data_IF_440484876545
#
_entry.id   IF_440484876545
#
_cell.length_a   1.000
_cell.length_b   1.000
_cell.length_c   1.000
_cell.angle_alpha   90.00
_cell.angle_beta   90.00
_cell.angle_gamma   90.00
#
_symmetry.space_group_name_H-M   'P 1'
#
loop_
_entity.id
_entity.type
_entity.pdbx_description
1 polymer ?
#
# COMPACT_ATOMS: atom_id res chain seq x y z
N UNK A 1 5.41 63.82 53.37
CA UNK A 1 3.53 63.66 52.74
C UNK A 1 3.71 63.71 51.24
N UNK A 2 3.20 62.98 50.60
CA UNK A 2 3.00 62.01 49.79
C UNK A 2 1.69 61.29 49.20
N UNK A 3 0.74 61.43 48.66
CA UNK A 3 0.57 60.14 48.44
C UNK A 3 0.12 59.06 47.70
N UNK A 4 0.40 57.87 47.87
CA UNK A 4 0.43 56.76 46.87
C UNK A 4 -0.80 56.45 45.92
N UNK A 5 0.01 56.44 44.79
CA UNK A 5 -1.15 56.30 43.53
C UNK A 5 -1.39 54.43 43.48
N UNK A 6 -2.19 53.84 43.61
CA UNK A 6 -2.76 52.54 43.43
C UNK A 6 -3.41 52.32 42.29
N UNK A 7 -2.57 52.09 41.10
CA UNK A 7 -2.78 51.14 39.47
C UNK A 7 -3.30 50.02 39.68
N UNK A 8 -4.80 49.55 39.63
CA UNK A 8 -5.22 48.73 39.55
C UNK A 8 -5.43 48.15 38.01
N UNK A 9 -4.03 47.15 37.75
CA UNK A 9 -4.52 46.63 36.35
C UNK A 9 -4.90 45.63 36.31
N UNK A 10 -6.63 45.81 36.19
CA UNK A 10 -7.18 44.35 35.54
C UNK A 10 -7.20 43.54 34.64
N UNK A 11 -6.50 42.30 34.92
CA UNK A 11 -6.40 40.93 33.92
C UNK A 11 -7.67 40.82 33.75
N UNK A 12 -7.87 41.14 31.67
CA UNK A 12 -8.60 40.48 31.45
C UNK A 12 -8.30 38.61 30.86
N UNK A 13 -8.54 37.89 31.35
CA UNK A 13 -8.37 36.22 30.93
C UNK A 13 -9.60 36.55 29.81
N UNK A 14 -8.65 36.20 28.76
CA UNK A 14 -9.15 35.92 27.39
C UNK A 14 -8.96 34.22 27.48
N UNK A 15 -10.13 33.91 27.75
CA UNK A 15 -10.56 32.01 27.56
C UNK A 15 -10.27 31.87 26.40
N UNK A 16 -9.29 31.29 25.56
CA UNK A 16 -9.34 30.37 24.44
C UNK A 16 -9.72 29.19 24.56
N UNK A 17 -11.14 28.94 24.00
CA UNK A 17 -12.09 28.19 23.74
C UNK A 17 -11.26 26.97 22.43
N UNK A 18 -9.97 26.28 23.10
CA UNK A 18 -9.80 25.11 22.08
C UNK A 18 -11.26 24.54 21.68
N UNK A 19 -11.58 24.64 20.31
CA UNK A 19 -12.05 23.91 19.98
C UNK A 19 -12.01 22.85 19.20
N UNK A 20 -12.32 21.76 20.41
CA UNK A 20 -12.10 20.26 20.13
C UNK A 20 -12.55 19.91 18.73
N UNK A 21 -12.46 19.39 18.05
CA UNK A 21 -12.92 19.22 16.61
C UNK A 21 -13.13 18.00 16.99
N UNK A 22 -14.13 17.46 17.43
CA UNK A 22 -14.51 16.10 17.00
C UNK A 22 -14.73 15.65 15.83
N UNK A 23 -13.53 14.96 15.55
CA UNK A 23 -13.29 14.34 14.11
C UNK A 23 -15.07 13.03 14.28
N UNK A 24 -15.75 13.16 14.02
CA UNK A 24 -16.62 11.74 13.49
C UNK A 24 -16.04 10.99 12.76
N UNK A 25 -15.76 9.32 12.67
CA UNK A 25 -15.13 8.95 12.13
C UNK A 25 -16.13 9.11 10.05
N UNK A 26 -15.48 9.77 9.62
CA UNK A 26 -15.67 10.25 8.41
C UNK A 26 -15.89 9.33 7.59
N UNK A 27 -16.59 8.96 6.81
CA UNK A 27 -16.60 8.18 5.85
C UNK A 27 -15.54 7.48 5.35
N UNK A 28 -15.31 6.67 5.28
CA UNK A 28 -14.17 6.13 4.76
C UNK A 28 -13.88 5.89 2.97
N UNK A 29 -15.05 6.09 3.05
CA UNK A 29 -15.22 6.49 1.15
C UNK A 29 -14.99 7.56 0.99
N UNK A 30 -15.34 8.73 2.10
CA UNK A 30 -14.84 9.99 1.19
C UNK A 30 -13.45 10.43 1.16
N UNK A 31 -12.74 9.76 2.38
CA UNK A 31 -11.47 9.57 2.82
C UNK A 31 -10.68 9.10 1.47
N UNK A 32 -11.22 7.91 0.74
CA UNK A 32 -10.58 6.94 0.07
C UNK A 32 -11.52 7.99 -1.87
N UNK A 33 -12.38 8.52 -1.58
CA UNK A 33 -12.56 9.49 -2.93
C UNK A 33 -11.99 10.74 -3.17
N UNK A 34 -11.65 11.44 -1.48
CA UNK A 34 -10.66 12.28 -1.92
C UNK A 34 -9.00 12.11 -2.11
N UNK A 35 -8.75 10.96 -1.46
CA UNK A 35 -7.31 10.27 -1.84
C UNK A 35 -7.11 9.66 -3.27
N UNK A 36 -8.18 9.13 -4.30
CA UNK A 36 -8.48 8.60 -5.78
C UNK A 36 -8.58 9.87 -6.34
N UNK A 37 -8.93 10.90 -5.94
CA UNK A 37 -8.81 12.24 -6.86
C UNK A 37 -7.59 13.26 -6.71
N UNK A 38 -6.91 13.03 -5.56
CA UNK A 38 -5.34 13.71 -5.36
C UNK A 38 -4.41 12.95 -6.36
N UNK A 39 -4.60 11.20 -6.70
CA UNK A 39 -3.35 10.74 -7.55
C UNK A 39 -4.19 10.07 -8.14
N UNK A 40 -4.98 10.53 -9.20
CA UNK A 40 -4.86 10.37 -10.94
C UNK A 40 -5.48 11.37 -11.61
N UNK A 41 -4.52 11.99 -11.95
CA UNK A 41 -4.30 12.96 -12.43
C UNK A 41 -4.67 11.93 -13.76
N UNK A 42 -5.92 12.95 -15.00
CA UNK A 42 -5.83 12.38 -15.94
C UNK A 42 -4.63 12.24 -16.94
N UNK A 43 -3.86 12.43 -17.10
CA UNK A 43 -2.01 11.99 -17.76
C UNK A 43 -2.09 10.38 -17.46
N UNK A 44 -2.44 10.01 -16.16
CA UNK A 44 -2.07 8.42 -15.86
C UNK A 44 -3.75 7.68 -16.30
N UNK A 45 -4.62 7.96 -16.21
CA UNK A 45 -5.98 7.02 -16.95
C UNK A 45 -5.43 6.89 -18.30
N UNK A 46 -4.94 7.88 -19.39
CA UNK A 46 -4.50 7.44 -20.40
C UNK A 46 -3.49 6.76 -21.06
N UNK A 47 -2.87 6.49 -20.04
CA UNK A 47 -1.74 5.62 -20.47
C UNK A 47 -2.07 3.99 -20.77
N UNK A 48 -1.32 3.83 -21.42
CA UNK A 48 -1.08 2.42 -22.14
C UNK A 48 -0.94 1.30 -20.96
N UNK A 49 -0.01 1.58 -19.80
CA UNK A 49 0.58 0.57 -18.69
C UNK A 49 -0.80 0.95 -17.49
N UNK A 50 -1.75 1.71 -17.63
CA UNK A 50 -2.30 2.14 -16.37
C UNK A 50 -3.19 0.54 -15.92
N UNK A 51 -2.74 0.76 -14.60
CA UNK A 51 -3.07 -0.75 -13.97
C UNK A 51 -4.59 -0.95 -12.97
N UNK A 52 -4.70 0.44 -12.80
CA UNK A 52 -6.59 0.65 -12.47
C UNK A 52 -5.83 1.83 -11.08
N UNK A 53 -6.97 2.01 -10.45
CA UNK A 53 -6.76 3.54 -9.67
C UNK A 53 -5.85 2.62 -7.93
N UNK A 54 -5.61 3.73 -7.26
CA UNK A 54 -5.09 3.55 -5.95
C UNK A 54 -6.41 2.98 -5.13
N UNK A 55 -6.79 1.85 -4.72
CA UNK A 55 -7.19 1.20 -3.75
C UNK A 55 -6.51 0.58 -2.41
N UNK A 56 -6.20 1.30 -1.65
CA UNK A 56 -5.71 1.22 -0.27
C UNK A 56 -6.16 -0.12 0.24
N UNK A 57 -5.23 -1.67 0.58
CA UNK A 57 -5.82 -3.29 1.03
C UNK A 57 -5.54 -2.69 2.26
N UNK A 58 -7.18 -3.10 2.78
CA UNK A 58 -6.86 -3.45 4.23
C UNK A 58 -5.47 -4.14 5.27
N UNK A 59 -5.17 -3.48 6.25
CA UNK A 59 -4.08 -4.12 7.12
C UNK A 59 -3.98 -5.74 7.27
N UNK A 60 -5.83 -5.97 7.55
CA UNK A 60 -5.62 -7.43 7.79
C UNK A 60 -5.82 -8.59 6.17
N UNK A 61 -6.14 -8.19 5.49
CA UNK A 61 -5.88 -8.43 4.01
C UNK A 61 -4.18 -8.43 3.50
N UNK A 62 -3.53 -7.33 4.34
CA UNK A 62 -1.95 -7.17 3.98
C UNK A 62 -1.25 -8.47 4.48
N UNK A 63 -1.70 -8.82 5.83
CA UNK A 63 -1.21 -9.87 6.66
C UNK A 63 -1.46 -10.87 6.57
N UNK A 64 -2.56 -11.15 5.81
CA UNK A 64 -3.11 -12.68 5.39
C UNK A 64 -2.86 -13.02 4.15
N UNK A 65 -2.00 -12.14 2.90
CA UNK A 65 -1.52 -12.29 1.67
C UNK A 65 -0.35 -12.61 2.06
N UNK A 66 0.74 -12.00 2.78
CA UNK A 66 1.91 -11.97 3.46
C UNK A 66 1.98 -13.53 4.07
N UNK A 67 1.43 -13.70 4.86
CA UNK A 67 0.50 -15.38 5.53
C UNK A 67 0.66 -16.27 4.56
N UNK A 68 -0.04 -16.31 3.79
CA UNK A 68 -0.41 -17.20 2.66
C UNK A 68 0.67 -17.29 1.93
N UNK A 69 1.24 -16.36 1.39
CA UNK A 69 2.65 -16.98 0.96
C UNK A 69 4.02 -17.45 1.60
N UNK A 70 3.98 -17.74 2.90
CA UNK A 70 4.58 -17.99 4.47
C UNK A 70 5.87 -17.03 3.78
N UNK A 71 5.74 -15.55 4.10
CA UNK A 71 6.72 -14.86 4.22
C UNK A 71 7.82 -14.47 4.96
N UNK A 72 8.90 -15.25 5.23
CA UNK A 72 9.71 -15.02 6.11
C UNK A 72 11.21 -14.04 6.07
N UNK A 73 12.08 -14.12 6.89
CA UNK A 73 12.89 -13.33 6.70
C UNK A 73 14.41 -13.69 5.41
N UNK A 74 14.48 -14.51 5.20
CA UNK A 74 14.76 -15.16 3.97
C UNK A 74 14.56 -14.51 2.57
N UNK A 75 13.17 -14.38 2.46
CA UNK A 75 12.55 -13.86 1.28
C UNK A 75 12.56 -12.25 0.52
N UNK A 76 12.72 -12.14 -0.72
CA UNK A 76 12.65 -10.75 -1.05
C UNK A 76 10.88 -11.05 -1.53
N UNK A 77 10.17 -9.81 -1.39
CA UNK A 77 9.33 -9.26 -1.82
C UNK A 77 8.83 -8.33 -2.60
N UNK A 78 8.43 -8.77 -4.07
CA UNK A 78 8.33 -7.75 -4.87
C UNK A 78 6.36 -7.32 -5.11
N UNK A 79 6.01 -6.11 -4.47
CA UNK A 79 4.60 -5.69 -4.47
C UNK A 79 4.63 -4.81 -5.61
N UNK A 80 3.63 -5.18 -6.73
CA UNK A 80 3.35 -4.73 -7.77
C UNK A 80 2.31 -4.17 -8.24
N UNK A 81 2.49 -2.58 -8.41
CA UNK A 81 1.60 -1.52 -7.87
C UNK A 81 1.48 -1.11 -6.60
N UNK A 82 2.47 -0.69 -5.82
CA UNK A 82 2.66 -0.99 -4.45
C UNK A 82 2.11 0.22 -3.67
N UNK A 83 1.49 1.17 -4.23
CA UNK A 83 0.62 2.50 -3.95
C UNK A 83 1.61 3.02 -2.12
N UNK A 84 0.45 3.30 -1.49
CA UNK A 84 1.38 4.03 -0.49
C UNK A 84 2.42 3.09 0.43
N UNK A 85 2.84 1.62 0.03
CA UNK A 85 3.65 0.96 0.18
C UNK A 85 3.62 -0.32 1.49
N UNK A 86 2.10 0.00 1.76
CA UNK A 86 1.61 -0.80 2.97
C UNK A 86 2.33 -2.34 2.75
N UNK A 87 2.24 -3.06 2.01
CA UNK A 87 2.54 -3.99 1.85
C UNK A 87 3.87 -4.56 1.61
N UNK A 88 4.88 -4.18 1.54
CA UNK A 88 6.46 -3.79 1.32
C UNK A 88 6.65 -3.23 2.74
N UNK A 89 5.69 -2.66 3.57
CA UNK A 89 6.48 -1.78 5.12
C UNK A 89 5.88 -3.28 5.95
N UNK A 90 4.87 -4.20 5.63
CA UNK A 90 4.38 -4.85 6.30
C UNK A 90 5.47 -6.22 6.16
N UNK A 91 5.62 -6.70 4.72
CA UNK A 91 6.97 -7.24 5.10
C UNK A 91 8.35 -7.53 5.58
N UNK A 92 8.70 -6.17 5.58
CA UNK A 92 9.76 -6.09 6.92
C UNK A 92 9.43 -5.56 7.82
N UNK A 93 8.46 -5.43 8.22
CA UNK A 93 7.92 -4.94 10.01
C UNK A 93 8.03 -6.44 10.72
N UNK A 94 6.98 -7.04 9.72
CA UNK A 94 6.21 -8.40 10.96
C UNK A 94 6.78 -9.49 10.21
N UNK A 95 7.32 -9.31 9.02
CA UNK A 95 7.77 -10.72 8.69
C UNK A 95 9.66 -10.95 8.29
N UNK A 96 9.83 -9.82 8.27
CA UNK A 96 11.38 -9.57 8.58
C UNK A 96 12.12 -9.88 7.02
N UNK A 97 11.10 -9.68 6.75
CA UNK A 97 11.74 -9.66 4.70
C UNK A 97 12.35 -8.48 4.27
N UNK A 98 13.17 -8.70 2.73
CA UNK A 98 13.28 -7.83 2.12
C UNK A 98 12.14 -7.36 1.03
N UNK A 99 12.29 -6.07 0.78
CA UNK A 99 11.08 -5.88 0.06
C UNK A 99 11.11 -4.64 -0.78
N UNK A 100 10.78 -4.95 -2.28
CA UNK A 100 10.52 -3.84 -2.92
C UNK A 100 9.53 -3.42 -3.44
N UNK A 101 8.77 -2.07 -3.74
CA UNK A 101 7.65 -1.91 -4.31
C UNK A 101 8.32 -0.89 -5.46
N UNK A 102 7.18 -1.41 -6.53
CA UNK A 102 6.89 -0.44 -8.16
C UNK A 102 5.68 0.07 -7.81
N UNK A 103 5.85 0.93 -8.16
CA UNK A 103 4.91 2.49 -8.13
C UNK A 103 4.88 3.11 -9.32
N UNK A 104 4.05 3.69 -10.26
CA UNK A 104 4.16 4.37 -11.24
C UNK A 104 4.04 5.48 -10.32
N UNK A 105 3.30 6.25 -9.59
CA UNK A 105 2.58 7.23 -9.04
C UNK A 105 3.84 7.98 -8.09
N UNK A 106 4.55 9.16 -8.36
CA UNK A 106 5.36 9.65 -7.90
C UNK A 106 5.52 10.35 -6.72
N UNK A 107 3.54 10.78 -6.28
CA UNK A 107 3.91 11.25 -5.29
C UNK A 107 3.37 10.33 -3.68
N UNK A 108 2.56 8.56 -4.58
CA UNK A 108 2.73 7.23 -3.62
C UNK A 108 4.29 7.04 -3.43
N UNK A 109 5.36 6.98 -4.22
CA UNK A 109 6.89 6.54 -4.25
C UNK A 109 7.34 7.73 -3.65
N UNK A 110 7.29 8.92 -3.14
CA UNK A 110 7.53 9.92 -1.94
C UNK A 110 7.12 9.47 -0.57
N UNK A 111 5.73 8.95 -0.75
CA UNK A 111 5.27 9.19 0.27
C UNK A 111 5.56 8.05 0.89
N UNK A 112 5.75 6.86 0.03
CA UNK A 112 6.20 5.46 0.33
C UNK A 112 7.62 5.96 1.17
N UNK A 113 8.59 6.60 0.57
CA UNK A 113 10.20 6.68 0.65
C UNK A 113 10.03 7.35 1.82
N UNK A 114 9.48 8.15 2.56
CA UNK A 114 9.38 9.32 3.29
C UNK A 114 9.23 8.30 4.76
N UNK A 115 7.89 7.17 4.55
CA UNK A 115 7.72 6.38 5.85
C UNK A 115 9.13 5.14 5.68
N UNK A 116 9.56 4.76 4.72
CA UNK A 116 11.12 3.84 5.08
C UNK A 116 11.71 4.51 5.42
N UNK A 117 12.05 5.92 5.64
CA UNK A 117 13.24 6.48 6.15
C UNK A 117 12.59 6.63 7.51
N UNK A 118 11.42 7.68 7.86
CA UNK A 118 11.11 7.73 9.32
C UNK A 118 10.72 6.40 9.98
N UNK A 119 10.74 4.88 9.24
CA UNK A 119 11.41 4.02 10.26
C UNK A 119 12.08 3.07 10.05
N UNK A 120 13.37 3.67 9.78
CA UNK A 120 14.63 3.18 9.74
C UNK A 120 14.70 1.97 8.85
N UNK A 121 13.85 1.41 7.84
CA UNK A 121 13.69 0.43 7.14
C UNK A 121 14.69 0.55 5.83
N UNK A 122 15.60 1.53 5.37
CA UNK A 122 16.24 1.65 4.37
C UNK A 122 17.53 0.72 3.61
N UNK A 123 17.53 -0.21 4.62
CA UNK A 123 18.39 -1.11 4.72
C UNK A 123 17.45 -2.52 4.26
N UNK A 124 16.30 -2.31 4.13
CA UNK A 124 15.03 -3.66 3.96
C UNK A 124 14.31 -3.60 2.80
N UNK A 125 13.44 -1.69 2.85
CA UNK A 125 13.26 -1.84 1.70
C UNK A 125 13.03 -0.98 0.82
N UNK A 126 12.54 -0.80 -0.42
CA UNK A 126 12.70 -0.08 -1.63
C UNK A 126 11.99 0.04 -1.79
N UNK A 127 11.51 1.06 -2.31
CA UNK A 127 10.56 1.80 -3.93
C UNK A 127 10.56 1.83 -5.06
N UNK A 128 10.46 1.83 -6.13
CA UNK A 128 11.06 2.13 -7.18
C UNK A 128 9.70 2.86 -8.18
N UNK A 129 10.15 3.84 -8.24
CA UNK A 129 9.38 4.54 -9.40
C UNK A 129 9.52 4.47 -10.52
N UNK A 130 8.00 3.66 -11.64
CA UNK A 130 8.49 3.37 -13.04
C UNK A 130 7.07 2.47 -12.96
N UNK A 131 7.28 1.70 -14.29
CA UNK A 131 6.18 1.24 -15.15
C UNK A 131 6.34 -0.08 -14.52
N UNK A 132 5.76 -0.70 -14.11
CA UNK A 132 5.79 -2.61 -13.92
C UNK A 132 6.32 -3.36 -14.95
N UNK A 133 5.95 -2.86 -16.16
CA UNK A 133 6.17 -4.02 -17.30
C UNK A 133 7.86 -3.70 -17.76
N UNK A 134 8.37 -2.84 -16.90
CA UNK A 134 9.98 -2.54 -17.71
C UNK A 134 10.63 -2.71 -16.84
N UNK A 135 10.36 -3.34 -15.38
CA UNK A 135 11.26 -3.46 -14.12
C UNK A 135 11.84 -5.17 -14.36
N UNK A 136 12.64 -5.55 -14.10
CA UNK A 136 13.04 -6.86 -13.91
C UNK A 136 13.21 -6.91 -11.98
N UNK A 137 11.87 -8.22 -12.42
CA UNK A 137 11.37 -8.87 -10.97
C UNK A 137 11.54 -9.88 -10.85
N UNK A 138 13.00 -10.74 -11.45
CA UNK A 138 13.43 -11.59 -11.55
C UNK A 138 13.78 -12.10 -9.98
N UNK A 139 14.72 -11.39 -9.37
CA UNK A 139 15.26 -11.69 -7.45
C UNK A 139 14.03 -11.95 -6.92
N UNK A 140 12.75 -11.98 -7.03
CA UNK A 140 11.63 -12.14 -6.25
C UNK A 140 11.82 -13.27 -5.73
N UNK A 141 11.71 -14.12 -4.95
CA UNK A 141 10.76 -14.94 -3.98
C UNK A 141 9.85 -15.06 -3.97
N UNK A 142 8.86 -13.71 -3.49
CA UNK A 142 7.51 -13.49 -3.65
C UNK A 142 7.07 -12.55 -4.64
N UNK A 143 6.45 -12.56 -5.28
CA UNK A 143 5.54 -11.57 -5.96
C UNK A 143 3.91 -11.14 -4.89
N UNK A 144 3.52 -9.85 -4.66
CA UNK A 144 2.14 -9.50 -4.46
C UNK A 144 1.62 -8.66 -5.56
N UNK A 145 0.35 -8.67 -5.63
CA UNK A 145 -0.07 -7.33 -6.37
C UNK A 145 -1.88 -7.59 -6.00
N UNK A 146 -2.44 -6.30 -6.19
CA UNK A 146 -3.68 -6.13 -6.32
C UNK A 146 -4.02 -5.18 -7.57
N UNK A 147 -4.23 -6.02 -8.52
CA UNK A 147 -4.43 -5.37 -10.11
C UNK A 147 -5.66 -5.49 -10.77
N UNK A 148 -5.96 -5.28 -11.59
CA UNK A 148 -6.97 -5.54 -12.44
C UNK A 148 -6.79 -6.37 -13.40
N UNK A 149 -8.04 -7.58 -13.51
CA UNK A 149 -8.00 -8.37 -14.27
C UNK A 149 -7.07 -8.29 -15.61
N UNK A 150 -6.86 -7.38 -16.75
CA UNK A 150 -6.05 -7.04 -17.95
C UNK A 150 -5.29 -6.43 -17.59
N UNK A 151 -4.78 -6.31 -16.62
CA UNK A 151 -3.42 -5.78 -15.53
C UNK A 151 -2.90 -7.20 -15.99
N UNK A 152 -3.06 -8.41 -14.93
CA UNK A 152 -2.51 -9.93 -14.87
C UNK A 152 -2.25 -10.17 -15.87
N UNK A 153 -3.35 -10.23 -17.26
CA UNK A 153 -3.37 -10.72 -18.64
C UNK A 153 -2.38 -10.42 -19.13
N UNK A 154 -1.95 -9.17 -18.88
CA UNK A 154 -0.21 -8.52 -19.24
C UNK A 154 0.67 -8.84 -19.22
N UNK A 155 0.70 -9.03 -17.62
CA UNK A 155 1.96 -9.45 -16.79
C UNK A 155 2.00 -10.98 -16.82
N UNK A 156 1.55 -11.24 -16.62
CA UNK A 156 1.35 -12.98 -16.63
C UNK A 156 2.46 -14.15 -16.96
N UNK A 157 2.42 -13.30 -18.73
CA UNK A 157 3.98 -14.18 -19.38
C UNK A 157 4.62 -13.46 -19.41
N UNK A 158 5.13 -12.11 -18.59
CA UNK A 158 6.18 -11.31 -18.40
C UNK A 158 6.54 -12.17 -17.07
N UNK A 159 6.14 -12.33 -15.87
CA UNK A 159 6.19 -13.16 -14.94
C UNK A 159 6.81 -14.23 -15.00
N UNK A 160 6.23 -14.92 -15.92
CA UNK A 160 6.37 -16.55 -16.08
C UNK A 160 8.05 -16.86 -17.16
N UNK A 161 8.63 -15.60 -17.89
CA UNK A 161 9.64 -15.33 -18.62
C UNK A 161 11.02 -14.96 -17.16
N UNK A 162 10.45 -13.98 -16.15
CA UNK A 162 11.11 -13.45 -15.71
C UNK A 162 11.76 -14.09 -14.40
N UNK A 163 10.51 -14.64 -13.38
CA UNK A 163 10.62 -15.33 -12.60
C UNK A 163 11.05 -16.80 -12.02
N UNK A 164 11.93 -17.08 -11.31
CA UNK A 164 12.53 -18.53 -11.32
C UNK A 164 11.31 -19.33 -11.08
N UNK A 165 11.44 -20.87 -11.27
CA UNK A 165 11.01 -21.60 -10.74
C UNK A 165 10.63 -22.08 -9.17
N UNK A 166 9.41 -21.75 -8.39
CA UNK A 166 9.18 -22.03 -7.23
C UNK A 166 8.63 -20.62 -6.15
N UNK A 167 8.86 -19.45 -7.08
CA UNK A 167 8.88 -18.27 -7.06
C UNK A 167 7.15 -18.47 -6.30
N UNK A 168 6.54 -17.80 -5.59
CA UNK A 168 5.14 -17.34 -4.60
C UNK A 168 4.38 -16.34 -5.20
N UNK A 169 3.39 -16.30 -5.87
CA UNK A 169 2.72 -14.98 -5.83
C UNK A 169 1.05 -14.95 -5.81
N UNK A 170 1.39 -14.02 -4.92
CA UNK A 170 -0.58 -13.49 -4.32
C UNK A 170 -0.71 -12.58 -5.49
N UNK A 171 -2.29 -12.65 -5.82
CA UNK A 171 -2.92 -12.21 -6.17
C UNK A 171 -4.20 -11.55 -5.45
N UNK A 172 -4.51 -10.42 -5.73
CA UNK A 172 -5.38 -9.87 -4.68
C UNK A 172 -7.02 -9.45 -5.33
N UNK A 173 -8.26 -10.31 -4.80
CA UNK A 173 -9.62 -10.35 -5.31
C UNK A 173 -9.61 -10.80 -6.88
N UNK A 174 -8.51 -10.47 -7.83
CA UNK A 174 -8.86 -10.84 -8.91
C UNK A 174 -7.65 -12.19 -9.23
N UNK A 175 -8.24 -13.75 -9.89
CA UNK A 175 -7.23 -14.54 -10.33
C UNK A 175 -6.59 -14.13 -11.53
N UNK A 176 -4.87 -14.39 -11.12
CA UNK A 176 -4.25 -14.81 -12.56
C UNK A 176 -4.22 -15.40 -13.70
N UNK A 177 -5.19 -14.73 -14.73
CA UNK A 177 -5.60 -15.96 -15.89
C UNK A 177 -4.85 -16.88 -16.55
N UNK A 178 -5.26 -17.99 -16.93
CA UNK A 178 -4.55 -19.25 -17.07
C UNK A 178 -3.44 -19.83 -16.05
N UNK A 179 -3.48 -19.39 -15.12
CA UNK A 179 -2.39 -19.81 -13.79
C UNK A 179 -3.31 -20.74 -13.31
N UNK A 180 -2.63 -21.97 -12.62
CA UNK A 180 -3.54 -22.88 -11.63
C UNK A 180 -3.28 -22.50 -10.10
N UNK A 181 -4.32 -21.82 -9.20
CA UNK A 181 -4.28 -21.52 -8.42
C UNK A 181 -3.91 -23.01 -7.46
N UNK A 182 -3.20 -22.35 -6.01
CA UNK A 182 -2.86 -23.15 -5.37
C UNK A 182 -3.53 -23.48 -3.73
N UNK A 183 -3.67 -22.41 -3.54
CA UNK A 183 -4.62 -22.00 -2.39
C UNK A 183 -5.67 -20.88 -2.66
N UNK A 184 -6.61 -20.92 -1.96
CA UNK A 184 -7.61 -19.73 -2.40
C UNK A 184 -8.00 -19.21 -0.63
N UNK A 185 -7.98 -18.47 -0.25
CA UNK A 185 -8.27 -17.67 1.19
C UNK A 185 -9.13 -16.49 0.60
N UNK A 186 -9.86 -16.96 1.52
CA UNK A 186 -11.45 -15.89 1.42
C UNK A 186 -11.55 -14.92 3.24
N UNK A 187 -11.33 -13.46 3.13
CA UNK A 187 -11.70 -12.79 4.37
C UNK A 187 -12.87 -11.92 3.92
N UNK A 188 -13.52 -11.74 5.22
CA UNK A 188 -14.91 -11.07 5.56
C UNK A 188 -14.14 -9.84 5.19
N UNK A 189 -14.83 -8.51 4.56
CA UNK A 189 -14.49 -7.14 4.77
C UNK A 189 -15.48 -6.38 5.87
N UNK A 190 -15.13 -5.64 5.77
CA UNK A 190 -15.43 -4.65 7.32
C UNK A 190 -17.21 -4.46 7.34
N UNK A 191 -17.71 -4.15 5.95
CA UNK A 191 -19.18 -4.39 5.81
C UNK A 191 -19.55 -6.43 5.21
N UNK A 192 -20.71 -5.97 5.97
CA UNK A 192 -21.20 -7.71 5.83
C UNK A 192 -21.43 -7.98 4.15
N UNK A 193 -20.95 -7.22 2.99
CA UNK A 193 -21.56 -7.69 1.75
C UNK A 193 -19.87 -7.58 1.39
N UNK A 194 -19.06 -6.96 2.22
CA UNK A 194 -17.44 -6.70 1.38
C UNK A 194 -16.86 -8.28 1.67
N UNK A 195 -15.78 -8.67 0.69
CA UNK A 195 -14.85 -10.42 0.88
C UNK A 195 -13.47 -9.26 0.18
N UNK A 196 -12.43 -10.32 0.29
CA UNK A 196 -11.02 -10.06 -0.17
C UNK A 196 -10.76 -11.88 -0.26
N UNK A 197 -10.76 -11.75 -1.97
CA UNK A 197 -10.51 -13.07 -2.20
C UNK A 197 -8.73 -12.93 -2.27
N UNK A 198 -7.54 -14.23 -1.98
CA UNK A 198 -6.75 -14.01 -1.93
C UNK A 198 -6.16 -15.27 -2.48
N UNK A 199 -5.35 -14.89 -3.79
CA UNK A 199 -5.44 -16.36 -4.64
C UNK A 199 -3.46 -16.85 -4.54
N UNK A 200 -3.37 -17.98 -3.98
CA UNK A 200 -1.79 -18.60 -4.18
C UNK A 200 -1.02 -19.01 -5.34
N UNK A 201 0.21 -18.89 -6.11
CA UNK A 201 0.17 -19.04 -6.73
C UNK A 201 1.79 -19.79 -6.91
N UNK A 202 2.77 -20.51 -7.67
CA UNK A 202 3.51 -21.01 -7.56
C UNK A 202 4.11 -21.34 -8.98
N UNK A 203 5.29 -20.67 -9.43
CA UNK A 203 6.15 -20.53 -10.75
C UNK A 203 6.76 -21.97 -10.88
N UNK A 204 6.42 -22.66 -11.52
CA UNK A 204 6.31 -24.24 -12.42
C UNK A 204 8.11 -24.26 -12.88
#
# INVERSE_FOLDING_TARGET
MHPIWTCLVGLALAGVAAAQTTQTPGDSRLLAQQSLQAVDSKEHLDHPNWLGPFIPTPATVVDAALELAKVGENDLVYDLGSGDGRIILAAAQRFQARSVGIEWNQALCEKTSSAIQRLGLEGRVKVIQGDIFDQDVSPATVVTGYLLPKSWERLAPILERQLRKGVRVVSVNDPIPGWQVLEKKQLKGESKTASWDLYLYRIR
#
